data_IF_330862748433
#
_entry.id   IF_330862748433
#
_cell.length_a   1.000
_cell.length_b   1.000
_cell.length_c   1.000
_cell.angle_alpha   90.00
_cell.angle_beta   90.00
_cell.angle_gamma   90.00
#
_symmetry.space_group_name_H-M   'P 1'
#
loop_
_entity.id
_entity.type
_entity.pdbx_description
1 polymer ?
#
# COMPACT_ATOMS: atom_id res chain seq x y z
N UNK A 1 -7.65 -2.74 14.25
CA UNK A 1 -7.49 -1.29 15.30
C UNK A 1 -7.80 -1.84 16.69
N UNK A 2 -9.14 -3.11 17.16
CA UNK A 2 -9.32 -3.53 18.42
C UNK A 2 -8.21 -3.98 19.00
N UNK A 3 -6.90 -4.65 18.40
CA UNK A 3 -5.88 -5.27 19.30
C UNK A 3 -4.55 -4.22 19.58
N UNK A 4 -5.21 -3.19 19.15
CA UNK A 4 -4.11 -1.31 19.36
C UNK A 4 -5.28 -0.94 20.55
N UNK A 5 -6.46 -0.73 20.88
CA UNK A 5 -7.72 -0.46 21.75
C UNK A 5 -7.90 0.67 20.52
N UNK A 6 -8.07 0.96 19.32
CA UNK A 6 -8.30 1.99 18.71
C UNK A 6 -9.70 2.22 18.45
N UNK A 7 -10.47 1.13 17.97
CA UNK A 7 -12.06 0.76 18.48
C UNK A 7 -12.03 0.10 19.80
N UNK A 8 -13.03 0.28 20.37
CA UNK A 8 -13.10 -0.40 21.56
C UNK A 8 -14.54 -1.24 21.21
N UNK A 9 -14.42 -2.51 21.54
CA UNK A 9 -15.19 -3.83 21.61
C UNK A 9 -15.98 -3.44 22.75
N UNK A 10 -17.13 -3.98 22.77
CA UNK A 10 -18.12 -3.97 23.62
C UNK A 10 -17.16 -5.39 25.73
N UNK A 11 -17.79 -5.53 26.60
CA UNK A 11 -17.35 -5.87 27.61
C UNK A 11 -17.16 -7.23 27.10
N UNK A 12 -17.90 -8.16 26.41
CA UNK A 12 -17.40 -9.39 25.83
C UNK A 12 -16.62 -9.60 24.51
N UNK A 13 -15.69 -8.57 24.13
CA UNK A 13 -15.13 -8.80 23.30
C UNK A 13 -15.28 -8.33 21.71
N UNK A 14 -16.80 -7.91 21.58
CA UNK A 14 -17.16 -7.76 20.24
C UNK A 14 -17.24 -6.59 19.39
N UNK A 15 -17.07 -6.03 18.45
CA UNK A 15 -17.47 -5.17 17.49
C UNK A 15 -18.63 -4.96 16.54
N UNK A 16 -19.18 -4.32 16.54
CA UNK A 16 -20.34 -3.85 16.33
C UNK A 16 -20.17 -3.14 14.34
N UNK A 17 -19.68 -3.76 13.12
CA UNK A 17 -19.27 -3.36 11.93
C UNK A 17 -20.36 -2.27 11.55
N UNK A 18 -22.12 -2.46 11.99
CA UNK A 18 -22.71 -1.49 11.47
C UNK A 18 -23.43 -0.50 11.93
N UNK A 19 -22.49 -0.45 13.12
CA UNK A 19 -23.17 0.55 14.08
C UNK A 19 -22.60 2.13 13.55
N UNK A 20 -23.71 3.21 13.99
CA UNK A 20 -23.15 4.00 13.16
C UNK A 20 -22.13 5.30 14.36
N UNK A 21 -21.46 5.59 13.97
CA UNK A 21 -20.03 6.69 14.58
C UNK A 21 -21.01 7.73 14.81
N UNK A 22 -20.38 8.33 16.04
CA UNK A 22 -20.99 9.50 16.30
C UNK A 22 -19.26 10.17 15.95
N UNK A 23 -19.28 11.73 16.15
CA UNK A 23 -18.17 12.95 15.91
C UNK A 23 -17.14 12.50 16.92
N UNK A 24 -17.87 12.08 18.14
CA UNK A 24 -16.73 11.84 19.58
C UNK A 24 -16.33 10.64 19.59
N UNK A 25 -16.78 9.66 18.61
CA UNK A 25 -16.54 8.26 17.86
C UNK A 25 -15.26 8.22 17.59
N UNK A 26 -15.30 9.01 16.63
CA UNK A 26 -14.37 9.44 15.68
C UNK A 26 -13.20 9.93 15.95
N UNK A 27 -13.07 11.47 16.79
CA UNK A 27 -11.86 12.30 17.35
C UNK A 27 -11.50 11.10 18.19
N UNK A 28 -11.92 10.26 19.41
CA UNK A 28 -11.71 9.03 19.93
C UNK A 28 -11.09 8.06 19.53
N UNK A 29 -11.20 7.38 18.43
CA UNK A 29 -10.43 6.48 17.34
C UNK A 29 -9.34 6.77 16.91
N UNK A 30 -8.98 8.21 16.53
CA UNK A 30 -8.16 9.19 15.69
C UNK A 30 -6.93 8.99 16.67
N UNK A 31 -7.50 9.61 18.20
CA UNK A 31 -6.64 9.93 19.44
C UNK A 31 -5.90 8.73 19.70
N UNK A 32 -6.63 7.40 19.67
CA UNK A 32 -6.06 6.24 20.42
C UNK A 32 -5.40 6.27 19.27
N UNK A 33 -5.71 6.20 18.03
CA UNK A 33 -4.44 5.66 16.83
C UNK A 33 -3.21 6.18 17.01
N UNK A 34 -3.37 7.85 17.79
CA UNK A 34 -2.13 8.58 17.86
C UNK A 34 -1.28 8.28 19.08
N UNK A 35 -2.13 8.14 20.17
CA UNK A 35 -1.88 8.00 21.68
C UNK A 35 -2.41 6.76 22.36
N UNK A 36 -2.70 5.86 22.20
CA UNK A 36 -3.51 4.46 22.67
C UNK A 36 -3.41 4.69 24.44
N UNK A 37 -2.46 5.30 24.94
CA UNK A 37 -2.36 5.80 26.28
C UNK A 37 -2.64 7.18 26.81
N UNK A 38 -3.71 7.91 25.74
CA UNK A 38 -4.21 9.07 26.01
C UNK A 38 -4.73 8.95 27.63
N UNK A 39 -6.14 7.87 27.74
CA UNK A 39 -5.98 8.20 29.47
C UNK A 39 -5.51 7.85 30.50
N UNK A 40 -4.34 7.28 30.15
CA UNK A 40 -3.13 7.63 31.68
C UNK A 40 -2.37 8.58 31.87
N UNK A 41 -2.41 9.70 31.33
CA UNK A 41 -1.53 10.72 31.18
C UNK A 41 -2.18 12.40 31.76
N UNK A 42 -3.47 12.11 32.18
CA UNK A 42 -4.58 12.86 32.55
C UNK A 42 -4.74 12.46 34.18
N UNK A 43 -4.10 12.94 34.62
CA UNK A 43 -4.50 13.52 36.25
C UNK A 43 -5.42 14.96 36.64
N UNK A 44 -6.30 14.92 35.76
CA UNK A 44 -7.51 16.04 35.63
C UNK A 44 -7.64 17.62 36.79
N UNK A 45 -6.42 18.65 36.30
CA UNK A 45 -6.85 19.60 37.11
C UNK A 45 -7.19 20.84 36.87
N UNK A 46 -7.46 20.57 35.48
CA UNK A 46 -7.52 21.78 34.35
C UNK A 46 -8.81 22.13 34.48
N UNK A 47 -9.27 23.26 34.77
CA UNK A 47 -10.48 24.58 34.51
C UNK A 47 -10.80 24.87 32.97
N UNK A 48 -10.22 24.66 31.53
CA UNK A 48 -10.51 24.79 30.45
C UNK A 48 -11.09 24.21 29.57
N UNK A 49 -11.99 24.82 29.42
CA UNK A 49 -13.20 24.58 28.48
C UNK A 49 -12.91 24.72 27.13
N UNK A 50 -12.75 23.15 25.92
CA UNK A 50 -11.86 23.14 24.83
C UNK A 50 -13.17 24.06 23.78
N UNK A 51 -13.92 23.31 24.01
CA UNK A 51 -14.81 23.91 23.02
C UNK A 51 -16.67 24.08 23.60
N UNK A 52 -17.78 24.93 23.50
CA UNK A 52 -18.63 25.17 23.99
C UNK A 52 -19.44 24.09 24.77
N UNK A 53 -19.13 22.93 24.30
CA UNK A 53 -19.72 21.27 24.93
C UNK A 53 -18.55 20.75 25.38
N UNK A 54 -17.28 20.59 25.17
CA UNK A 54 -16.47 19.94 25.24
C UNK A 54 -15.25 20.20 26.87
N UNK A 55 -16.40 20.45 27.86
CA UNK A 55 -15.70 20.61 28.96
C UNK A 55 -14.75 19.40 29.89
N UNK A 56 -13.45 19.35 30.50
CA UNK A 56 -12.87 18.42 31.33
C UNK A 56 -13.65 17.35 31.92
N UNK A 57 -15.06 17.41 32.30
CA UNK A 57 -16.01 16.45 32.37
C UNK A 57 -16.27 15.73 31.00
N UNK A 58 -16.00 15.97 29.91
CA UNK A 58 -16.55 15.28 28.66
C UNK A 58 -16.10 13.98 28.17
N UNK A 59 -16.74 12.65 27.79
CA UNK A 59 -16.17 11.85 27.95
C UNK A 59 -14.49 11.95 26.71
N UNK A 60 -15.09 13.04 25.39
CA UNK A 60 -14.12 13.18 24.49
C UNK A 60 -13.54 14.42 24.61
N UNK A 61 -13.37 14.61 26.07
CA UNK A 61 -11.83 15.53 26.52
C UNK A 61 -10.65 15.34 25.79
N UNK A 62 -10.24 14.32 26.06
CA UNK A 62 -8.71 13.74 26.31
C UNK A 62 -8.62 13.49 24.66
N UNK A 63 -9.38 12.77 24.16
CA UNK A 63 -9.73 13.15 22.28
C UNK A 63 -9.34 14.38 21.75
N UNK A 64 -10.41 15.28 22.22
CA UNK A 64 -10.55 16.57 21.20
C UNK A 64 -9.08 16.94 21.49
N UNK A 65 -8.87 17.41 23.09
CA UNK A 65 -7.01 17.80 23.41
C UNK A 65 -6.15 17.17 22.43
N UNK A 66 -6.06 15.94 22.37
CA UNK A 66 -4.80 15.87 21.34
C UNK A 66 -5.19 15.95 20.15
N UNK A 67 -6.23 16.27 19.48
CA UNK A 67 -6.19 16.55 18.43
C UNK A 67 -6.14 18.06 18.11
N UNK A 68 -6.44 18.57 18.81
CA UNK A 68 -6.37 19.93 19.12
C UNK A 68 -4.30 20.21 19.22
N UNK A 69 -3.50 19.21 19.75
CA UNK A 69 -2.40 19.55 20.17
C UNK A 69 -1.77 19.23 19.00
N UNK A 70 -2.38 18.20 17.59
CA UNK A 70 -2.11 17.56 16.57
C UNK A 70 -2.49 19.11 15.54
N UNK A 71 -2.72 19.76 15.89
CA UNK A 71 -2.83 20.52 15.16
C UNK A 71 -3.92 19.89 13.84
N UNK A 72 -5.10 19.22 14.44
CA UNK A 72 -5.56 18.40 13.24
C UNK A 72 -7.42 18.43 13.93
N UNK A 73 -7.72 19.22 14.65
CA UNK A 73 -8.94 19.89 15.20
C UNK A 73 -8.44 21.49 15.26
N UNK A 74 -9.58 22.38 14.34
CA UNK A 74 -9.41 23.94 15.13
C UNK A 74 -8.56 24.09 16.56
N UNK A 75 -8.17 25.75 16.48
CA UNK A 75 -7.59 25.34 18.27
C UNK A 75 -9.04 25.17 19.41
N UNK A 76 -8.47 25.34 20.69
CA UNK A 76 -9.87 25.68 21.62
C UNK A 76 -10.54 26.69 21.33
N UNK A 77 -11.92 26.70 21.00
CA UNK A 77 -12.55 28.08 21.10
C UNK A 77 -14.52 27.79 21.48
N UNK A 78 -14.33 28.02 23.22
CA UNK A 78 -15.00 27.86 24.00
C UNK A 78 -16.68 28.36 23.48
N UNK A 79 -16.51 29.65 22.71
CA UNK A 79 -17.84 30.00 22.25
C UNK A 79 -18.48 28.77 20.90
N UNK A 80 -17.89 27.73 20.46
CA UNK A 80 -18.62 26.73 19.47
C UNK A 80 -18.22 26.10 19.76
N UNK A 81 -19.55 25.29 19.97
CA UNK A 81 -20.31 23.50 19.19
C UNK A 81 -19.32 22.82 18.74
N UNK A 82 -19.21 21.21 19.62
CA UNK A 82 -18.21 20.63 18.43
C UNK A 82 -19.27 19.35 17.90
N UNK A 83 -20.48 18.82 18.54
CA UNK A 83 -21.22 18.63 19.05
C UNK A 83 -21.12 17.08 18.55
N UNK A 84 -20.11 16.33 20.08
CA UNK A 84 -19.29 15.18 19.53
C UNK A 84 -20.90 13.80 19.83
N UNK A 85 -21.86 13.96 19.92
CA UNK A 85 -22.47 13.07 20.31
C UNK A 85 -23.65 12.93 18.84
N UNK A 86 -23.37 14.25 17.78
CA UNK A 86 -24.02 14.17 16.53
C UNK A 86 -23.88 12.83 15.82
N UNK A 87 -24.20 11.71 15.63
CA UNK A 87 -24.01 10.41 14.30
C UNK A 87 -23.25 11.41 13.10
N UNK A 88 -22.05 11.42 12.75
CA UNK A 88 -20.93 11.62 11.75
C UNK A 88 -21.78 11.03 9.99
N UNK A 89 -21.60 11.75 9.37
CA UNK A 89 -21.84 12.15 7.90
C UNK A 89 -20.89 11.61 6.92
N UNK A 90 -20.93 11.45 5.67
CA UNK A 90 -19.69 11.05 5.16
C UNK A 90 -19.13 11.58 4.75
N UNK A 91 -20.14 13.20 4.19
CA UNK A 91 -19.08 14.21 4.02
C UNK A 91 -18.50 14.70 4.88
N UNK A 92 -18.81 14.88 6.39
CA UNK A 92 -18.28 15.66 7.20
C UNK A 92 -16.58 14.55 7.53
N UNK A 93 -16.51 13.54 7.46
CA UNK A 93 -15.51 13.00 7.65
C UNK A 93 -14.75 13.31 6.49
N UNK A 94 -14.98 13.42 5.25
CA UNK A 94 -14.38 13.93 4.39
C UNK A 94 -13.59 15.01 4.28
N UNK A 95 -14.36 16.01 5.23
CA UNK A 95 -13.43 17.36 5.19
C UNK A 95 -12.57 17.16 6.75
N UNK A 96 -12.44 16.07 7.40
CA UNK A 96 -11.89 15.74 8.26
C UNK A 96 -10.55 14.93 7.77
N UNK A 97 -10.59 14.14 7.04
CA UNK A 97 -9.59 13.41 6.54
C UNK A 97 -8.49 14.64 5.42
N UNK A 98 -9.64 15.37 5.13
CA UNK A 98 -8.67 16.22 3.96
C UNK A 98 -7.64 17.29 4.87
N UNK A 99 -8.45 17.60 6.22
CA UNK A 99 -8.06 18.20 6.99
C UNK A 99 -6.50 17.84 7.30
N UNK A 100 -7.02 16.35 8.22
CA UNK A 100 -5.50 15.80 8.91
C UNK A 100 -4.30 15.39 7.65
N UNK A 101 -4.54 15.16 6.67
CA UNK A 101 -3.61 15.25 5.60
C UNK A 101 -2.91 16.61 5.09
N UNK A 102 -3.45 17.89 6.14
CA UNK A 102 -3.58 19.38 5.29
C UNK A 102 -3.53 19.75 4.07
N UNK A 103 -4.32 18.97 3.35
CA UNK A 103 -4.62 19.15 2.00
C UNK A 103 -5.87 20.71 1.90
N UNK A 104 -6.14 21.33 2.95
CA UNK A 104 -7.31 22.25 2.46
C UNK A 104 -6.94 23.27 1.52
N UNK A 105 -5.90 23.24 1.33
CA UNK A 105 -5.31 24.57 0.22
C UNK A 105 -5.59 23.62 -1.03
N UNK A 106 -4.91 22.32 -1.28
CA UNK A 106 -5.95 21.82 -2.56
C UNK A 106 -7.39 21.59 -2.43
N UNK A 107 -7.64 21.00 -1.48
CA UNK A 107 -9.25 21.05 -2.02
C UNK A 107 -9.84 22.47 -2.31
N UNK A 108 -9.22 23.38 -1.99
CA UNK A 108 -9.63 24.82 -2.68
C UNK A 108 -9.43 25.20 -4.23
N UNK A 109 -8.56 23.85 -5.36
CA UNK A 109 -8.14 24.21 -6.28
C UNK A 109 -9.53 22.83 -6.99
N UNK A 110 -10.58 22.11 -6.06
CA UNK A 110 -11.38 21.07 -6.58
C UNK A 110 -13.10 21.57 -6.36
N UNK A 111 -13.24 22.61 -6.25
CA UNK A 111 -14.67 23.39 -6.21
C UNK A 111 -15.36 23.30 -7.01
N UNK A 112 -15.09 23.18 -8.52
CA UNK A 112 -15.94 23.21 -9.56
C UNK A 112 -17.23 22.23 -9.60
N UNK A 113 -18.34 22.37 -10.61
CA UNK A 113 -19.42 21.11 -10.40
C UNK A 113 -18.71 20.68 -11.48
N UNK A 114 -17.38 20.80 -12.52
CA UNK A 114 -17.17 19.89 -13.06
C UNK A 114 -16.46 18.77 -12.24
N UNK A 115 -15.86 19.02 -11.49
CA UNK A 115 -15.00 18.83 -10.73
C UNK A 115 -15.53 17.15 -9.58
N UNK A 116 -16.86 17.00 -9.78
CA UNK A 116 -17.66 15.93 -9.58
C UNK A 116 -18.80 15.31 -10.11
N UNK A 117 -18.70 16.08 -11.48
CA UNK A 117 -19.36 15.15 -13.00
C UNK A 117 -19.70 14.05 -12.80
N UNK A 118 -18.96 13.18 -12.50
CA UNK A 118 -19.46 11.41 -12.25
C UNK A 118 -20.36 11.40 -11.29
N UNK A 119 -20.58 12.33 -10.10
CA UNK A 119 -21.85 11.81 -8.63
C UNK A 119 -22.88 12.20 -9.50
N UNK A 120 -23.68 11.39 -9.58
CA UNK A 120 -25.25 11.59 -9.50
C UNK A 120 -26.13 12.59 -8.63
N UNK A 121 -25.43 12.72 -7.33
CA UNK A 121 -25.92 13.29 -5.85
C UNK A 121 -24.81 14.60 -5.61
N UNK A 122 -23.93 15.09 -6.99
CA UNK A 122 -22.62 16.47 -6.50
C UNK A 122 -23.84 17.96 -6.27
N UNK A 123 -25.08 17.67 -6.84
CA UNK A 123 -25.69 18.67 -5.88
C UNK A 123 -25.96 18.78 -4.64
N UNK A 124 -26.20 17.48 -3.79
CA UNK A 124 -26.33 17.27 -2.23
C UNK A 124 -24.69 17.50 -1.47
N UNK A 125 -23.90 17.64 -2.20
CA UNK A 125 -22.38 18.04 -1.77
C UNK A 125 -21.93 19.35 -1.62
N UNK A 126 -22.04 19.71 -0.18
CA UNK A 126 -21.91 21.15 0.24
C UNK A 126 -20.49 21.66 -0.11
N UNK A 127 -19.34 20.81 0.75
CA UNK A 127 -17.56 21.35 0.35
C UNK A 127 -17.10 20.15 -0.67
N UNK A 128 -17.55 20.64 -1.62
CA UNK A 128 -17.18 20.10 -3.36
C UNK A 128 -15.58 19.89 -2.92
N UNK A 129 -15.02 20.72 -2.60
CA UNK A 129 -13.53 20.47 -2.83
C UNK A 129 -13.14 19.09 -1.49
N UNK A 130 -13.51 19.17 -0.61
CA UNK A 130 -13.44 18.03 0.11
C UNK A 130 -14.03 17.12 -0.18
N UNK A 131 -14.89 16.79 -0.87
CA UNK A 131 -15.42 15.22 -1.43
C UNK A 131 -14.65 14.67 -2.83
N UNK A 132 -14.07 15.95 -3.31
CA UNK A 132 -13.63 15.70 -4.52
C UNK A 132 -12.26 15.07 -4.18
N UNK A 133 -11.41 15.75 -3.41
CA UNK A 133 -10.27 15.03 -2.93
C UNK A 133 -10.19 13.90 -2.27
N UNK A 134 -11.31 13.72 -1.44
CA UNK A 134 -11.26 12.60 -0.59
C UNK A 134 -11.57 11.25 -1.74
N UNK A 135 -12.36 11.60 -3.07
CA UNK A 135 -12.46 10.38 -3.70
C UNK A 135 -11.26 10.05 -4.89
N UNK A 136 -10.57 11.51 -5.13
CA UNK A 136 -9.64 11.52 -6.01
C UNK A 136 -8.60 10.53 -5.17
N UNK A 137 -8.22 10.97 -3.68
CA UNK A 137 -7.03 10.72 -2.88
C UNK A 137 -7.97 8.91 -3.07
N UNK A 138 -8.44 8.49 -2.73
CA UNK A 138 -9.35 7.13 -2.67
C UNK A 138 -9.52 6.93 -1.53
N UNK A 139 -9.76 8.00 -0.21
CA UNK A 139 -10.01 8.07 0.75
C UNK A 139 -11.71 7.62 1.57
N UNK A 140 -12.64 8.10 0.54
CA UNK A 140 -14.12 8.59 0.41
C UNK A 140 -14.29 7.36 -0.75
N UNK A 141 -14.54 6.20 -1.61
CA UNK A 141 -15.03 6.41 -2.90
C UNK A 141 -16.45 6.49 -3.31
N UNK A 142 -16.77 7.02 -4.25
CA UNK A 142 -18.02 6.99 -4.26
C UNK A 142 -18.92 5.79 -4.91
N UNK A 143 -20.34 5.71 -4.17
CA UNK A 143 -20.87 3.92 -3.96
C UNK A 143 -21.65 4.16 -5.70
N UNK A 144 -22.03 3.34 -6.37
CA UNK A 144 -22.71 3.32 -7.38
C UNK A 144 -23.04 4.96 -8.22
N UNK A 145 -21.60 5.20 -8.44
CA UNK A 145 -22.03 6.53 -8.61
C UNK A 145 -22.39 7.96 -7.67
N UNK A 146 -22.52 7.76 -6.70
CA UNK A 146 -22.64 8.49 -5.90
C UNK A 146 -21.76 8.44 -4.24
N UNK A 147 -22.16 9.88 -3.44
CA UNK A 147 -21.16 10.22 -2.81
C UNK A 147 -21.69 10.28 -1.44
N UNK A 148 -23.12 10.06 -1.54
CA UNK A 148 -24.02 10.53 -0.42
C UNK A 148 -23.73 10.89 0.81
N UNK A 149 -23.61 12.28 0.36
CA UNK A 149 -22.85 13.12 1.63
C UNK A 149 -23.76 13.27 3.20
N UNK A 150 -24.82 12.63 3.42
CA UNK A 150 -25.43 13.03 4.12
C UNK A 150 -25.89 10.96 4.76
N UNK A 151 -25.21 10.11 4.31
CA UNK A 151 -25.39 8.85 4.64
C UNK A 151 -24.53 9.10 5.99
N UNK A 152 -24.56 8.40 6.94
CA UNK A 152 -23.90 8.29 8.39
C UNK A 152 -23.04 7.11 8.12
N UNK A 153 -21.57 7.26 8.89
CA UNK A 153 -20.70 6.66 8.89
C UNK A 153 -20.74 5.47 9.58
N UNK A 154 -20.39 4.14 9.49
CA UNK A 154 -20.61 2.82 10.27
C UNK A 154 -18.69 2.75 11.04
N UNK A 155 -18.96 2.04 11.88
CA UNK A 155 -17.23 1.12 12.53
C UNK A 155 -17.23 1.05 11.64
N UNK A 156 -16.98 0.02 10.80
CA UNK A 156 -16.71 -0.89 9.46
C UNK A 156 -16.28 0.07 8.58
N UNK A 157 -16.73 1.47 7.95
CA UNK A 157 -16.36 1.93 7.24
C UNK A 157 -14.80 3.20 8.02
N UNK A 158 -15.27 3.58 9.41
CA UNK A 158 -14.73 4.02 9.64
C UNK A 158 -13.04 3.23 9.76
N UNK A 159 -12.72 2.11 10.12
CA UNK A 159 -11.94 1.55 10.56
C UNK A 159 -10.87 1.25 8.99
N UNK A 160 -11.37 2.16 7.66
CA UNK A 160 -10.55 1.39 6.89
C UNK A 160 -9.11 2.43 7.12
N UNK A 161 -8.27 1.65 6.60
CA UNK A 161 -6.95 2.69 6.56
C UNK A 161 -6.40 3.20 5.38
N UNK A 162 -6.03 4.49 5.66
CA UNK A 162 -5.40 4.82 4.30
C UNK A 162 -4.35 6.07 3.98
N UNK A 163 -3.81 5.87 5.42
CA UNK A 163 -2.78 7.10 5.62
C UNK A 163 -1.37 6.12 5.78
N UNK A 164 -0.12 7.96 5.46
CA UNK A 164 1.44 7.13 5.34
C UNK A 164 1.35 6.28 7.07
N UNK A 165 0.53 7.71 7.75
CA UNK A 165 1.00 7.10 8.99
C UNK A 165 0.20 6.11 9.64
N UNK A 166 -0.60 5.62 9.40
CA UNK A 166 -1.10 4.10 9.38
C UNK A 166 -0.48 2.91 9.13
N UNK A 167 0.00 3.31 7.75
CA UNK A 167 1.43 2.31 7.45
C UNK A 167 2.39 2.39 8.63
N UNK A 168 3.38 3.71 8.88
CA UNK A 168 3.92 3.43 9.18
C UNK A 168 4.02 3.11 11.07
N UNK A 169 2.80 3.72 11.39
CA UNK A 169 2.80 3.23 13.20
C UNK A 169 1.76 2.18 13.47
N UNK A 170 0.78 1.78 12.83
CA UNK A 170 0.45 0.47 13.00
C UNK A 170 0.56 -0.71 12.30
N UNK A 171 1.77 -0.67 10.95
CA UNK A 171 1.99 -1.54 10.16
C UNK A 171 1.27 -2.36 9.25
N UNK A 172 0.20 -1.40 9.12
CA UNK A 172 -0.84 -1.79 7.69
C UNK A 172 -1.47 -1.04 7.54
N UNK A 173 -1.40 -0.50 6.14
CA UNK A 173 -2.64 0.23 5.35
C UNK A 173 -3.21 -0.09 4.06
N UNK A 174 -4.20 0.46 3.02
CA UNK A 174 -4.33 0.14 1.85
C UNK A 174 -3.22 0.44 0.77
N UNK A 175 -3.02 0.39 -0.48
CA UNK A 175 -2.34 0.70 -1.40
C UNK A 175 -2.03 2.40 -1.23
N UNK A 176 -2.72 3.20 -1.38
CA UNK A 176 -2.76 4.79 -0.82
C UNK A 176 -1.61 5.10 0.04
N UNK A 177 -1.87 4.51 1.64
CA UNK A 177 -0.99 4.27 2.61
C UNK A 177 0.31 3.75 2.61
N UNK A 178 0.30 2.93 1.55
CA UNK A 178 1.94 1.95 0.86
C UNK A 178 2.49 3.36 0.03
N UNK A 179 2.07 3.82 -1.05
CA UNK A 179 2.24 4.82 -1.73
C UNK A 179 2.41 5.69 -1.41
N UNK A 180 2.30 6.71 -0.10
CA UNK A 180 2.10 7.46 0.27
C UNK A 180 3.08 7.68 1.52
N UNK A 181 3.80 6.38 1.80
CA UNK A 181 4.67 6.09 2.68
C UNK A 181 5.77 6.28 2.17
N UNK A 182 5.84 5.61 1.36
CA UNK A 182 7.31 5.42 0.02
C UNK A 182 7.74 6.79 -0.54
N UNK A 183 6.65 7.40 -1.30
CA UNK A 183 6.54 8.75 -1.76
C UNK A 183 7.23 9.81 -0.39
N UNK A 184 7.06 9.59 0.98
CA UNK A 184 7.39 10.61 1.88
C UNK A 184 9.25 10.04 2.35
N UNK A 185 9.21 8.42 2.13
CA UNK A 185 10.59 8.32 2.57
C UNK A 185 11.21 8.74 1.09
N UNK A 186 11.29 8.58 0.53
CA UNK A 186 11.77 9.18 -1.23
C UNK A 186 12.41 10.40 -1.23
N UNK A 187 11.20 11.00 -0.85
CA UNK A 187 11.65 12.49 -0.97
C UNK A 187 12.20 12.74 0.18
N UNK A 188 12.49 12.53 1.41
CA UNK A 188 13.30 12.95 2.54
C UNK A 188 14.40 12.20 2.55
N UNK A 189 15.12 11.37 1.42
CA UNK A 189 16.18 10.96 1.24
C UNK A 189 16.93 11.49 -0.53
N UNK A 190 15.87 12.77 -0.61
CA UNK A 190 16.61 13.57 -2.05
C UNK A 190 16.26 12.49 -3.32
N UNK A 191 15.26 11.54 -3.39
CA UNK A 191 14.82 10.66 -4.19
C UNK A 191 13.57 11.35 -5.07
N UNK A 192 13.78 11.56 -5.96
CA UNK A 192 12.76 12.27 -6.74
C UNK A 192 11.75 11.03 -7.56
N UNK A 193 10.33 11.37 -6.84
CA UNK A 193 9.11 9.95 -7.35
C UNK A 193 7.94 10.73 -7.25
N UNK A 194 7.30 10.29 -7.98
CA UNK A 194 5.48 10.53 -8.17
C UNK A 194 4.65 9.21 -7.86
N UNK A 195 3.21 9.85 -6.93
CA UNK A 195 2.19 8.68 -6.99
C UNK A 195 1.58 9.15 -8.18
N UNK A 196 1.27 7.25 -8.51
CA UNK A 196 0.28 7.06 -9.90
C UNK A 196 -0.83 6.54 -9.52
N UNK A 197 -1.93 6.91 -9.70
CA UNK A 197 -3.36 6.39 -9.83
C UNK A 197 -3.55 5.92 -11.27
N UNK A 198 -4.00 4.49 -10.94
CA UNK A 198 -4.92 3.48 -12.09
C UNK A 198 -5.86 2.43 -11.44
N UNK A 199 -5.61 1.46 -12.04
CA UNK A 199 -6.15 -0.14 -11.87
C UNK A 199 -4.75 -0.98 -12.41
N UNK A 200 -5.31 -1.80 -10.63
CA UNK A 200 -4.06 -3.40 -10.69
C UNK A 200 -4.68 -4.45 -11.24
N UNK A 201 -5.22 -5.55 -11.68
CA UNK A 201 -6.39 -6.18 -12.34
C UNK A 201 -7.35 -5.59 -12.58
N UNK A 202 -8.47 -5.84 -11.84
CA UNK A 202 -9.77 -5.22 -12.03
C UNK A 202 -9.93 -3.81 -10.41
N UNK A 203 -9.10 -3.87 -9.98
CA UNK A 203 -9.34 -2.91 -8.43
C UNK A 203 -8.26 -1.54 -8.65
N UNK A 204 -9.08 -0.83 -8.46
CA UNK A 204 -8.88 0.71 -8.23
C UNK A 204 -7.52 0.58 -7.37
N UNK A 205 -6.24 0.88 -7.89
CA UNK A 205 -5.11 1.26 -7.43
C UNK A 205 -3.92 2.39 -7.59
N UNK A 206 -3.25 2.52 -6.30
CA UNK A 206 -2.09 3.60 -6.05
C UNK A 206 -1.00 2.75 -6.13
N UNK A 207 0.29 3.52 -6.71
CA UNK A 207 1.69 3.07 -6.37
C UNK A 207 3.31 4.37 -6.78
N UNK A 208 3.98 4.06 -6.80
CA UNK A 208 5.22 5.19 -7.09
C UNK A 208 5.69 4.83 -8.28
N UNK A 209 6.27 5.84 -9.02
CA UNK A 209 7.55 6.29 -9.88
C UNK A 209 8.69 6.81 -9.30
N UNK A 210 9.61 6.14 -9.04
CA UNK A 210 11.00 6.65 -8.72
C UNK A 210 11.77 7.09 -9.82
N UNK A 211 12.13 8.41 -9.50
CA UNK A 211 13.83 8.74 -10.84
C UNK A 211 14.83 8.24 -9.78
N UNK A 212 16.11 7.28 -10.94
CA UNK A 212 17.05 7.15 -10.39
C UNK A 212 17.71 7.37 -11.63
N UNK A 213 19.35 7.93 -11.13
CA UNK A 213 19.86 8.83 -12.41
C UNK A 213 19.20 8.85 -13.62
N UNK A 214 18.37 9.97 -13.52
CA UNK A 214 17.85 10.45 -14.44
C UNK A 214 16.63 9.38 -15.56
N UNK A 215 16.66 8.59 -15.18
CA UNK A 215 15.34 7.11 -15.34
C UNK A 215 14.66 7.03 -14.35
N UNK A 216 13.79 6.71 -15.04
CA UNK A 216 11.92 7.02 -14.15
C UNK A 216 11.61 4.94 -14.19
N UNK A 217 11.26 4.65 -13.10
CA UNK A 217 10.48 3.28 -12.73
C UNK A 217 9.53 3.25 -12.02
N UNK A 218 8.53 2.18 -12.29
CA UNK A 218 7.47 1.92 -11.37
C UNK A 218 8.28 1.11 -10.07
N UNK A 219 7.45 1.46 -8.81
CA UNK A 219 7.42 0.40 -7.56
C UNK A 219 6.38 1.07 -7.01
N UNK A 220 5.81 -1.03 -6.97
CA UNK A 220 4.38 -1.28 -5.89
C UNK A 220 4.99 -1.55 -4.64
N UNK A 221 5.00 -1.00 -3.42
CA UNK A 221 5.59 -1.48 -2.49
C UNK A 221 3.93 -2.51 -1.64
N UNK A 222 2.59 -2.57 -2.57
CA UNK A 222 1.67 -2.94 -1.60
C UNK A 222 1.29 -4.30 -2.48
N UNK A 223 1.97 -4.18 -3.63
CA UNK A 223 2.06 -5.87 -4.26
C UNK A 223 3.07 -6.39 -4.29
N UNK A 224 4.76 -5.93 -3.68
CA UNK A 224 5.68 -5.95 -3.60
C UNK A 224 5.04 -6.92 -1.29
N UNK A 225 4.31 -6.97 -0.83
CA UNK A 225 3.72 -6.90 0.56
C UNK A 225 2.69 -8.37 0.53
N UNK A 226 3.49 -9.78 0.66
CA UNK A 226 3.02 -10.55 -0.07
C UNK A 226 1.75 -11.16 1.23
N UNK A 227 0.27 -11.36 0.51
CA UNK A 227 -0.59 -12.23 0.99
C UNK A 227 -0.31 -13.30 1.44
N UNK A 228 -0.76 -14.70 2.08
CA UNK A 228 -0.59 -13.98 3.67
C UNK A 228 0.36 -13.45 4.10
N UNK A 229 0.40 -12.65 4.93
CA UNK A 229 1.49 -11.93 5.62
C UNK A 229 2.45 -12.91 6.63
N UNK A 230 3.22 -12.83 6.08
CA UNK A 230 4.79 -14.01 7.20
C UNK A 230 6.10 -12.83 7.48
N UNK A 231 6.22 -12.96 8.69
CA UNK A 231 7.36 -11.61 9.14
C UNK A 231 8.70 -11.85 8.50
N UNK A 232 8.87 -11.01 7.87
CA UNK A 232 9.94 -10.98 7.01
C UNK A 232 10.13 -11.18 5.65
N UNK A 233 9.45 -11.60 5.45
CA UNK A 233 8.72 -12.13 3.98
C UNK A 233 8.46 -10.77 3.04
N UNK A 234 9.40 -10.21 2.26
CA UNK A 234 8.58 -9.20 1.16
C UNK A 234 9.20 -9.93 -0.65
N UNK A 235 8.41 -9.46 -1.41
CA UNK A 235 8.97 -9.36 -2.93
C UNK A 235 9.25 -8.91 -3.17
N UNK A 236 9.66 -8.61 -4.69
CA UNK A 236 10.54 -7.31 -5.06
C UNK A 236 9.76 -8.15 -6.65
N UNK A 237 8.47 -8.20 -6.82
CA UNK A 237 8.09 -8.59 -8.18
C UNK A 237 7.41 -7.28 -8.45
N UNK A 238 7.33 -6.25 -8.23
CA UNK A 238 6.76 -5.12 -8.40
C UNK A 238 8.17 -3.62 -8.26
N UNK A 239 9.11 -4.23 -8.11
CA UNK A 239 10.63 -3.45 -7.73
C UNK A 239 11.23 -2.52 -9.24
N UNK A 240 11.23 -1.42 -9.39
CA UNK A 240 11.95 -0.74 -10.37
C UNK A 240 11.63 -1.43 -11.71
N UNK A 241 10.55 -1.48 -11.91
CA UNK A 241 10.08 -1.72 -12.97
C UNK A 241 9.68 -0.42 -14.14
N UNK A 242 9.92 -0.88 -15.47
CA UNK A 242 9.70 -0.42 -16.99
C UNK A 242 8.02 -0.36 -17.02
N UNK A 243 7.40 0.69 -18.06
CA UNK A 243 5.81 0.79 -18.30
C UNK A 243 5.90 -0.31 -18.89
N UNK A 244 6.42 -1.53 -19.33
CA UNK A 244 6.16 -2.62 -20.46
C UNK A 244 5.99 -3.46 -19.29
N UNK A 245 6.69 -3.88 -18.53
CA UNK A 245 6.54 -4.08 -17.22
C UNK A 245 5.80 -4.46 -16.72
N UNK A 246 5.54 -3.23 -15.97
CA UNK A 246 4.26 -2.40 -15.78
C UNK A 246 2.72 -3.07 -15.72
N UNK A 247 2.89 -2.47 -17.08
CA UNK A 247 1.64 -2.94 -18.25
C UNK A 247 1.03 -4.18 -18.49
N UNK A 248 1.43 -5.00 -17.37
CA UNK A 248 1.11 -6.60 -17.56
C UNK A 248 -0.15 -6.60 -17.19
N UNK A 249 -0.23 -6.06 -15.80
CA UNK A 249 -1.27 -5.98 -14.96
C UNK A 249 -2.06 -4.83 -14.25
N UNK A 250 -1.03 -3.82 -14.83
CA UNK A 250 -1.46 -2.46 -14.06
C UNK A 250 -2.09 -1.53 -14.94
N UNK A 251 -2.82 -0.30 -15.21
CA UNK A 251 -3.39 0.43 -15.98
C UNK A 251 -3.02 1.72 -15.20
N UNK A 252 -2.19 2.97 -16.10
CA UNK A 252 -2.77 4.03 -15.63
C UNK A 252 -3.58 5.48 -16.04
N UNK A 253 -4.19 5.73 -15.54
CA UNK A 253 -5.59 6.75 -16.20
C UNK A 253 -5.03 8.42 -16.80
N UNK A 254 -3.56 8.34 -16.33
CA UNK A 254 -2.74 9.38 -17.10
C UNK A 254 -1.50 9.23 -18.23
N UNK A 255 -1.52 8.31 -18.98
CA UNK A 255 -0.39 8.27 -19.70
C UNK A 255 0.54 8.64 -20.24
N UNK A 256 -0.02 9.63 -20.71
CA UNK A 256 0.61 11.03 -21.37
C UNK A 256 0.93 12.07 -19.97
N UNK A 257 0.84 12.12 -18.76
CA UNK A 257 0.96 13.21 -17.85
C UNK A 257 2.30 12.21 -17.01
N UNK A 258 2.69 11.37 -16.76
CA UNK A 258 3.50 10.61 -15.90
C UNK A 258 4.59 10.45 -16.92
N UNK A 259 6.08 10.94 -16.75
CA UNK A 259 6.93 10.39 -17.67
C UNK A 259 7.57 8.67 -17.19
N UNK A 260 7.99 8.84 -18.99
CA UNK A 260 8.01 7.28 -19.05
C UNK A 260 9.15 6.35 -18.73
N UNK A 261 8.88 5.46 -18.08
CA UNK A 261 9.93 4.57 -17.94
C UNK A 261 10.44 3.30 -18.49
N UNK A 262 11.28 3.81 -19.89
CA UNK A 262 11.32 3.02 -21.10
C UNK A 262 12.24 2.27 -20.99
N UNK A 263 12.79 1.73 -19.74
CA UNK A 263 13.97 0.82 -19.76
C UNK A 263 14.03 -0.36 -18.83
N UNK A 264 14.04 -1.77 -18.86
CA UNK A 264 14.46 -2.75 -17.63
C UNK A 264 15.39 -1.58 -16.31
N UNK A 265 15.14 -2.01 -15.16
CA UNK A 265 15.95 -1.98 -14.19
C UNK A 265 17.53 -2.61 -14.49
N UNK A 266 17.09 -3.66 -14.76
CA UNK A 266 18.08 -4.91 -15.26
C UNK A 266 19.62 -4.52 -15.77
N UNK A 267 19.29 -3.33 -17.01
CA UNK A 267 20.15 -2.73 -17.76
C UNK A 267 20.73 -1.36 -17.58
N UNK A 268 20.29 -1.29 -16.91
CA UNK A 268 20.79 -0.16 -15.82
C UNK A 268 21.91 -0.48 -14.94
N UNK A 269 21.22 -1.63 -14.11
CA UNK A 269 22.04 -2.55 -13.16
C UNK A 269 23.23 -3.21 -13.67
N UNK A 270 22.84 -4.00 -15.03
CA UNK A 270 24.10 -4.38 -16.02
C UNK A 270 25.17 -3.51 -16.18
N UNK A 271 24.82 -2.08 -16.44
CA UNK A 271 25.61 -0.90 -16.93
C UNK A 271 26.50 -0.77 -15.75
N UNK A 272 25.85 -0.60 -15.07
CA UNK A 272 26.39 -0.01 -13.24
C UNK A 272 27.91 -1.44 -12.73
N UNK A 273 27.23 -2.30 -13.38
CA UNK A 273 28.24 -3.63 -12.54
C UNK A 273 29.20 -3.72 -13.77
N UNK A 274 29.21 -3.57 -14.99
CA UNK A 274 30.14 -3.37 -16.01
C UNK A 274 31.01 -2.45 -15.59
N UNK A 275 30.74 -1.13 -14.99
CA UNK A 275 31.51 0.64 -15.30
C UNK A 275 32.38 0.22 -14.05
N UNK A 276 32.20 -0.99 -13.00
CA UNK A 276 32.95 -1.10 -12.19
C UNK A 276 32.79 -0.02 -10.67
N UNK A 277 33.98 0.09 -9.85
CA UNK A 277 34.04 1.07 -8.98
C UNK A 277 34.07 0.53 -7.47
N UNK A 278 33.80 1.48 -6.63
CA UNK A 278 33.68 1.21 -5.03
C UNK A 278 32.46 0.45 -4.70
N UNK A 279 31.19 0.57 -5.44
CA UNK A 279 29.76 -0.03 -5.38
C UNK A 279 29.65 -1.44 -6.34
N UNK A 280 30.48 -1.89 -7.48
CA UNK A 280 30.11 -2.74 -7.79
C UNK A 280 29.69 -3.69 -7.51
N UNK A 281 30.28 -4.49 -6.17
CA UNK A 281 30.17 -5.67 -5.47
C UNK A 281 29.11 -5.80 -5.06
N UNK A 282 28.05 -4.81 -4.83
CA UNK A 282 26.79 -4.41 -3.95
C UNK A 282 25.70 -4.24 -5.12
N UNK A 283 26.28 -3.49 -6.73
CA UNK A 283 25.17 -4.22 -7.49
C UNK A 283 25.15 -5.35 -8.19
N UNK A 284 26.25 -6.27 -8.05
CA UNK A 284 26.22 -7.89 -8.64
C UNK A 284 25.39 -8.38 -7.23
N UNK A 285 25.50 -7.98 -6.16
CA UNK A 285 24.34 -8.56 -4.76
C UNK A 285 23.10 -8.27 -5.23
N UNK A 286 22.91 -7.08 -5.75
CA UNK A 286 21.45 -6.17 -6.37
C UNK A 286 20.79 -7.28 -7.73
N UNK A 287 21.70 -7.93 -8.11
CA UNK A 287 21.63 -8.54 -9.60
C UNK A 287 21.21 -9.61 -9.14
N UNK A 288 21.97 -10.33 -8.38
CA UNK A 288 21.52 -12.04 -8.18
C UNK A 288 20.30 -11.89 -7.19
N UNK A 289 19.96 -10.82 -6.19
CA UNK A 289 18.65 -10.63 -5.06
C UNK A 289 17.39 -10.45 -6.23
N UNK A 290 17.61 -9.67 -6.74
CA UNK A 290 16.27 -9.63 -8.06
C UNK A 290 16.29 -11.12 -9.16
N UNK A 291 17.17 -11.59 -8.71
CA UNK A 291 16.93 -12.56 -9.58
C UNK A 291 17.39 -12.77 -11.15
N UNK A 292 17.81 -11.40 -11.45
CA UNK A 292 18.10 -10.89 -13.17
C UNK A 292 19.15 -12.06 -13.64
N UNK A 293 20.09 -12.88 -12.89
CA UNK A 293 20.50 -14.13 -13.23
C UNK A 293 20.00 -14.86 -14.58
N UNK A 294 18.77 -14.89 -14.02
CA UNK A 294 18.11 -15.67 -14.97
C UNK A 294 17.74 -15.10 -16.37
N UNK A 295 18.44 -14.12 -16.57
CA UNK A 295 18.11 -13.40 -18.40
C UNK A 295 19.20 -13.91 -18.81
N UNK A 296 20.29 -14.54 -17.89
CA UNK A 296 21.51 -15.27 -18.86
C UNK A 296 20.90 -16.42 -19.93
N UNK A 297 20.67 -16.09 -21.26
CA UNK A 297 20.35 -17.46 -21.83
C UNK A 297 21.32 -18.25 -21.95
N UNK A 298 22.46 -18.04 -21.62
CA UNK A 298 23.40 -19.45 -21.35
C UNK A 298 23.22 -20.69 -20.11
N UNK A 299 22.28 -19.92 -19.08
CA UNK A 299 22.08 -20.73 -18.52
C UNK A 299 20.15 -21.27 -17.99
N UNK A 300 19.61 -20.94 -19.20
CA UNK A 300 18.71 -21.45 -19.62
C UNK A 300 18.78 -23.44 -19.88
N UNK A 301 17.55 -23.67 -19.07
CA UNK A 301 17.70 -25.41 -19.15
C UNK A 301 16.22 -26.23 -19.87
N UNK A 302 16.64 -27.09 -20.67
CA UNK A 302 15.85 -27.51 -21.31
C UNK A 302 15.88 -29.40 -21.28
N UNK A 303 15.38 -30.14 -21.03
CA UNK A 303 15.36 -31.70 -21.11
C UNK A 303 16.03 -32.16 -19.48
N UNK A 304 15.03 -33.24 -19.30
CA UNK A 304 15.77 -34.34 -18.04
C UNK A 304 17.46 -34.05 -17.83
N UNK A 305 18.18 -34.24 -18.37
CA UNK A 305 19.56 -34.09 -18.30
C UNK A 305 19.91 -33.01 -17.39
N UNK A 306 19.81 -31.72 -18.24
CA UNK A 306 19.97 -30.40 -17.34
C UNK A 306 19.62 -30.26 -16.11
N UNK A 307 18.29 -30.37 -16.03
CA UNK A 307 17.70 -30.12 -14.65
C UNK A 307 18.15 -31.18 -13.45
N UNK A 308 18.16 -32.21 -14.13
CA UNK A 308 18.72 -33.84 -12.73
C UNK A 308 19.86 -33.13 -12.54
N UNK A 309 20.86 -32.50 -13.53
CA UNK A 309 22.13 -32.00 -13.22
C UNK A 309 22.49 -31.10 -12.01
N UNK A 310 21.26 -29.53 -12.08
CA UNK A 310 21.15 -28.81 -11.72
C UNK A 310 20.60 -28.92 -10.23
N UNK A 311 19.56 -29.93 -10.07
CA UNK A 311 19.33 -30.37 -9.00
C UNK A 311 20.69 -31.29 -8.31
N UNK A 312 20.70 -32.44 -9.04
CA UNK A 312 21.48 -32.73 -7.99
C UNK A 312 22.82 -31.69 -7.13
N UNK A 313 23.29 -30.53 -7.84
CA UNK A 313 23.96 -29.68 -7.77
C UNK A 313 23.30 -29.03 -6.06
N UNK A 314 22.42 -28.34 -5.99
CA UNK A 314 21.27 -27.71 -4.82
C UNK A 314 21.16 -28.76 -3.90
N UNK A 315 21.00 -30.39 -4.10
CA UNK A 315 20.74 -30.97 -2.66
C UNK A 315 21.97 -31.51 -2.42
N UNK A 316 23.72 -31.46 -2.94
CA UNK A 316 25.00 -31.45 -2.29
C UNK A 316 24.91 -30.78 -1.77
N UNK A 317 24.43 -29.50 -1.36
CA UNK A 317 24.29 -28.04 -0.45
C UNK A 317 23.23 -28.47 0.44
N UNK A 318 22.39 -29.51 0.29
CA UNK A 318 21.44 -29.31 1.47
C UNK A 318 20.21 -28.72 0.62
N UNK A 319 20.10 -27.81 0.02
CA UNK A 319 18.72 -27.28 -0.86
C UNK A 319 17.54 -27.93 -0.91
N UNK A 320 16.28 -27.59 -0.93
CA UNK A 320 14.85 -28.21 -0.93
C UNK A 320 14.23 -27.07 -2.52
N UNK A 321 15.07 -26.71 -2.85
CA UNK A 321 13.88 -25.05 -4.19
C UNK A 321 15.76 -24.97 -4.95
N UNK A 322 14.74 -24.86 -6.19
CA UNK A 322 15.67 -24.07 -7.09
C UNK A 322 14.55 -23.65 -7.97
N UNK A 323 15.54 -22.10 -8.43
CA UNK A 323 14.67 -21.17 -9.18
C UNK A 323 15.63 -20.99 -10.80
N UNK A 324 14.98 -21.07 -11.97
CA UNK A 324 15.39 -21.59 -12.98
C UNK A 324 14.74 -20.79 -14.46
N UNK A 325 15.78 -20.66 -15.60
CA UNK A 325 14.70 -20.25 -16.57
C UNK A 325 14.74 -21.67 -17.67
N UNK A 326 12.98 -21.58 -17.80
CA UNK A 326 13.19 -22.93 -18.60
C UNK A 326 12.79 -22.67 -20.25
N UNK A 327 13.54 -23.59 -20.48
CA UNK A 327 13.41 -23.18 -22.45
C UNK A 327 12.41 -24.11 -22.84
N UNK A 328 11.01 -23.88 -23.24
CA UNK A 328 9.89 -25.39 -23.38
C UNK A 328 9.19 -24.44 -22.77
N UNK A 329 7.97 -25.69 -23.35
CA UNK A 329 6.20 -25.75 -22.42
C UNK A 329 6.52 -25.94 -21.31
N UNK A 330 5.44 -25.34 -20.44
CA UNK A 330 4.72 -26.02 -19.07
C UNK A 330 4.64 -27.55 -19.19
N UNK A 331 4.27 -28.38 -20.41
CA UNK A 331 3.94 -29.51 -20.57
C UNK A 331 5.34 -30.32 -20.71
N UNK A 332 6.20 -29.79 -21.58
CA UNK A 332 7.40 -30.58 -21.56
C UNK A 332 8.59 -30.14 -20.48
N UNK A 333 8.22 -29.32 -19.44
CA UNK A 333 8.53 -28.91 -18.37
C UNK A 333 7.90 -30.09 -16.48
N UNK A 334 6.34 -30.66 -17.27
CA UNK A 334 6.11 -31.54 -16.39
C UNK A 334 6.61 -32.85 -16.76
N UNK A 335 7.10 -33.28 -17.90
CA UNK A 335 7.81 -34.62 -18.51
C UNK A 335 9.34 -34.64 -17.58
N UNK A 336 9.95 -33.77 -17.65
CA UNK A 336 11.43 -33.13 -17.24
C UNK A 336 11.30 -33.45 -16.18
N UNK A 337 9.99 -32.72 -15.36
CA UNK A 337 10.23 -33.20 -13.60
C UNK A 337 10.02 -34.45 -12.97
N UNK A 338 9.51 -35.37 -13.74
CA UNK A 338 9.10 -36.95 -13.59
C UNK A 338 10.96 -37.73 -12.90
N UNK A 339 11.43 -37.54 -13.87
CA UNK A 339 12.92 -38.25 -13.66
C UNK A 339 13.67 -38.08 -12.51
N UNK A 340 12.79 -36.46 -11.66
CA UNK A 340 13.43 -35.83 -10.42
C UNK A 340 12.98 -37.30 -9.23
N UNK A 341 11.95 -37.56 -9.42
CA UNK A 341 11.67 -38.88 -8.47
C UNK A 341 12.68 -40.06 -7.95
N UNK A 342 13.40 -40.03 -9.42
CA UNK A 342 14.79 -41.08 -9.44
C UNK A 342 16.12 -40.31 -8.04
N UNK A 343 15.55 -39.22 -7.95
CA UNK A 343 17.27 -38.90 -7.04
C UNK A 343 16.43 -38.97 -5.61
N UNK A 344 15.34 -39.58 -5.22
CA UNK A 344 14.60 -40.21 -3.85
C UNK A 344 13.87 -39.20 -3.27
N UNK A 345 12.98 -37.93 -4.00
CA UNK A 345 12.57 -37.03 -3.57
C UNK A 345 11.14 -37.76 -3.30
N UNK A 346 10.17 -37.50 -2.58
CA UNK A 346 9.18 -37.39 -1.94
C UNK A 346 7.47 -37.39 -2.80
N UNK A 347 7.78 -35.63 -2.79
CA UNK A 347 7.07 -34.63 -3.66
C UNK A 347 8.40 -33.77 -4.15
N UNK A 348 7.14 -33.18 -5.24
CA UNK A 348 8.10 -31.80 -6.43
C UNK A 348 7.04 -31.34 -5.98
N UNK A 349 6.61 -29.86 -5.71
CA UNK A 349 5.71 -28.91 -6.20
C UNK A 349 6.62 -28.29 -7.11
N UNK A 350 6.09 -27.27 -8.65
CA UNK A 350 6.75 -26.31 -8.60
C UNK A 350 5.34 -25.12 -9.00
N UNK A 351 6.21 -24.27 -9.75
CA UNK A 351 5.16 -22.75 -9.93
C UNK A 351 5.99 -22.10 -11.10
N UNK A 352 5.29 -21.76 -11.74
CA UNK A 352 5.65 -21.24 -13.34
C UNK A 352 5.25 -20.05 -13.45
N UNK A 353 5.81 -19.27 -14.60
CA UNK A 353 5.45 -17.65 -14.80
C UNK A 353 5.97 -17.19 -16.14
N UNK A 354 5.66 -16.65 -16.87
CA UNK A 354 6.12 -15.69 -18.28
C UNK A 354 7.06 -15.28 -17.87
N UNK A 355 8.63 -15.42 -18.45
CA UNK A 355 9.24 -14.30 -18.09
C UNK A 355 9.52 -13.55 -19.44
N UNK A 356 10.11 -12.25 -19.08
CA UNK A 356 9.44 -10.78 -19.07
C UNK A 356 10.62 -10.93 -20.54
N UNK A 357 10.14 -10.18 -22.28
CA UNK A 357 10.68 -10.09 -23.20
C UNK A 357 11.57 -11.48 -24.29
N UNK A 358 11.06 -12.51 -23.24
CA UNK A 358 11.27 -13.90 -23.72
C UNK A 358 10.40 -14.68 -24.04
N UNK A 359 10.51 -15.79 -24.88
CA UNK A 359 9.71 -16.88 -24.96
C UNK A 359 9.42 -17.79 -23.77
N UNK A 360 10.63 -17.90 -22.65
CA UNK A 360 10.84 -18.81 -21.93
C UNK A 360 10.36 -18.75 -20.94
N UNK A 361 9.93 -19.86 -19.90
CA UNK A 361 9.52 -19.74 -18.72
C UNK A 361 10.23 -19.90 -17.31
N UNK A 362 9.89 -18.85 -16.11
CA UNK A 362 10.61 -18.78 -15.02
C UNK A 362 9.87 -19.97 -14.33
N UNK A 363 10.80 -20.87 -13.91
CA UNK A 363 10.61 -22.27 -12.81
C UNK A 363 11.17 -21.91 -11.60
N UNK A 364 9.87 -22.39 -10.39
CA UNK A 364 10.56 -22.66 -9.16
C UNK A 364 9.90 -23.71 -8.71
N UNK A 365 10.77 -24.82 -8.53
CA UNK A 365 10.43 -26.04 -8.09
C UNK A 365 11.15 -26.25 -6.60
N UNK A 366 10.11 -26.56 -5.79
CA UNK A 366 10.64 -27.22 -4.27
C UNK A 366 10.36 -28.54 -4.20
N UNK A 367 11.06 -29.27 -2.85
CA UNK A 367 10.99 -30.79 -3.36
C UNK A 367 10.89 -31.39 -1.58
N UNK A 368 10.51 -32.51 -1.17
CA UNK A 368 10.92 -33.27 0.00
C UNK A 368 11.23 -34.40 -0.14
N UNK A 369 12.40 -34.83 0.99
CA UNK A 369 13.03 -36.33 0.98
C UNK A 369 12.31 -37.18 1.66
#
# INVERSE_FOLDING_TARGET
>A
MTQHAVILSDEQGRVFPDRVITKGDWFTYLARAVNPNMDMYYSGNGSEKLYADITPESPYYQAVRTLIDQRWLAGADPETKLNPEEEMTREELAVLLVRILRYEKLAGFYTLPSDLSNLADANAVNNKGAVSLSIKLGLLPSIEGRFMPARKVTVAEAAQKYTAYDGLVTGSTVCQGYSLLAYRMLEQVGIDNRIVEGTAGDQLHAWNLVKLDGKWYHMDTTWDDPTPDRKGKVSHSYYLLSDNEMARDHVWTAKGKYPAASAPYREALQTLVKAGGSKATAYQKLYHALEYSLYDESDAISGHSALKTKVQSVLKDGGTSLTFRYKGTETGLVEDLQDLYQLGMKSISYYVSNMQDTVDLRVKITWTM
#
